data_IF_476781055627
#
_entry.id   IF_476781055627
#
_cell.length_a   1.000
_cell.length_b   1.000
_cell.length_c   1.000
_cell.angle_alpha   90.00
_cell.angle_beta   90.00
_cell.angle_gamma   90.00
#
_symmetry.space_group_name_H-M   'P 1'
#
loop_
_entity.id
_entity.type
_entity.pdbx_description
1 polymer ?
#
# COMPACT_ATOMS: atom_id res chain seq x y z
N UNK A 1 -0.56 17.39 11.75
CA UNK A 1 -0.60 18.14 12.95
C UNK A 1 -1.35 18.27 13.87
N UNK A 2 -2.72 18.23 13.66
CA UNK A 2 -3.53 18.04 14.60
C UNK A 2 -4.41 16.71 15.01
N UNK A 3 -3.73 15.75 13.86
CA UNK A 3 -4.49 14.28 14.39
C UNK A 3 -3.11 13.77 14.88
N UNK A 4 -2.08 14.21 15.28
CA UNK A 4 -1.08 13.61 15.88
C UNK A 4 -0.78 13.88 17.04
N UNK A 5 -1.64 15.18 17.56
CA UNK A 5 -1.45 15.96 19.06
C UNK A 5 -2.59 15.23 19.95
N UNK A 6 -3.88 15.06 19.11
CA UNK A 6 -4.90 13.97 19.62
C UNK A 6 -4.66 12.76 20.31
N UNK A 7 -3.95 12.08 19.04
CA UNK A 7 -3.32 10.55 19.64
C UNK A 7 -2.61 10.69 20.58
N UNK A 8 -1.33 11.62 20.65
CA UNK A 8 -0.91 12.02 22.10
C UNK A 8 -1.37 12.22 23.32
N UNK A 9 -2.66 12.53 22.88
CA UNK A 9 -3.61 13.70 23.65
C UNK A 9 -4.28 12.05 25.29
N UNK A 10 -4.85 11.26 23.76
CA UNK A 10 -5.36 10.22 24.37
C UNK A 10 -4.54 9.04 24.58
N UNK A 11 -3.13 9.21 24.48
CA UNK A 11 -2.34 7.89 24.90
C UNK A 11 -1.82 8.47 26.78
N UNK A 12 -1.25 10.29 26.75
CA UNK A 12 -1.85 10.53 27.87
C UNK A 12 -2.75 10.55 29.25
N UNK A 13 -3.73 10.55 28.34
CA UNK A 13 -5.23 10.19 29.36
C UNK A 13 -5.03 8.96 29.81
N UNK A 14 -4.69 7.84 29.01
CA UNK A 14 -4.87 5.99 29.47
C UNK A 14 -3.82 5.86 30.14
N UNK A 15 -2.39 6.39 30.17
CA UNK A 15 -1.43 6.04 30.91
C UNK A 15 -1.52 6.75 32.12
N UNK A 16 -2.07 7.78 32.53
CA UNK A 16 -2.43 8.44 33.57
C UNK A 16 -4.03 7.50 34.16
N UNK A 17 -4.91 7.16 33.44
CA UNK A 17 -5.76 6.22 34.06
C UNK A 17 -5.31 4.63 34.55
N UNK A 18 -4.61 4.17 33.96
CA UNK A 18 -3.70 2.91 34.38
C UNK A 18 -3.06 2.94 35.70
N UNK A 19 -2.09 4.36 35.43
CA UNK A 19 -1.10 4.82 37.11
C UNK A 19 -2.37 5.23 38.51
N UNK A 20 -3.61 5.64 38.13
CA UNK A 20 -4.87 5.53 39.07
C UNK A 20 -5.33 3.95 39.24
N UNK A 21 -5.12 3.39 38.62
CA UNK A 21 -5.60 1.98 38.59
C UNK A 21 -4.72 1.06 39.54
N UNK A 22 -3.67 1.70 39.20
CA UNK A 22 -1.99 1.32 39.92
C UNK A 22 -2.61 1.30 41.73
N UNK A 23 -2.43 2.14 41.58
CA UNK A 23 -2.68 3.22 43.05
C UNK A 23 -3.90 3.16 43.83
N UNK A 24 -4.88 2.34 43.21
CA UNK A 24 -6.23 2.09 43.61
C UNK A 24 -5.70 0.84 44.43
N UNK A 25 -5.00 -0.44 43.63
CA UNK A 25 -4.68 -1.74 44.32
C UNK A 25 -3.79 -1.24 45.26
N UNK A 26 -2.94 -0.46 45.03
CA UNK A 26 -2.10 0.01 46.29
C UNK A 26 -2.87 0.01 47.76
N UNK A 27 -3.60 1.01 47.47
CA UNK A 27 -4.92 1.48 48.45
C UNK A 27 -5.28 0.40 48.70
N UNK A 28 -5.96 -0.38 48.03
CA UNK A 28 -6.51 -1.66 48.56
C UNK A 28 -6.25 -2.44 49.42
N UNK A 29 -4.88 -2.93 48.87
CA UNK A 29 -4.01 -3.90 50.10
C UNK A 29 -3.71 -2.85 51.72
N UNK A 30 -3.32 -1.96 51.19
CA UNK A 30 -3.00 -0.84 52.30
C UNK A 30 -4.37 -1.02 53.33
N UNK A 31 -5.39 -0.84 53.18
CA UNK A 31 -6.75 -0.41 54.02
C UNK A 31 -7.08 -1.89 54.47
N UNK A 32 -7.16 -3.50 53.39
CA UNK A 32 -7.49 -4.73 53.66
C UNK A 32 -6.32 -5.91 54.50
N UNK A 33 -4.81 -4.89 54.70
CA UNK A 33 -3.97 -5.73 55.04
C UNK A 33 -3.48 -4.44 56.12
N UNK A 34 -4.04 -3.79 56.75
CA UNK A 34 -3.54 -2.42 57.69
C UNK A 34 -3.17 -3.23 59.00
N UNK A 35 -3.49 -4.12 59.53
CA UNK A 35 -2.89 -4.75 60.77
C UNK A 35 -1.28 -5.64 60.37
N UNK A 36 -1.16 -5.90 59.11
CA UNK A 36 -0.03 -6.41 58.69
C UNK A 36 1.22 -5.34 58.42
N UNK A 37 0.97 -3.86 57.94
CA UNK A 37 1.22 -2.93 57.77
C UNK A 37 1.64 -2.50 59.22
N UNK A 38 0.31 -2.53 60.91
CA UNK A 38 0.65 -1.25 61.62
C UNK A 38 1.68 -2.20 62.20
N UNK A 39 1.59 -3.75 62.22
CA UNK A 39 2.62 -4.62 63.28
C UNK A 39 4.03 -4.53 63.34
N UNK A 40 3.91 -3.80 61.42
CA UNK A 40 5.70 -3.81 61.04
C UNK A 40 6.16 -2.06 61.41
N UNK A 41 5.17 -1.39 61.62
CA UNK A 41 5.33 0.38 61.87
C UNK A 41 5.47 1.00 60.28
N UNK A 42 4.87 0.30 59.28
CA UNK A 42 4.42 1.33 58.19
C UNK A 42 3.65 1.66 57.37
N UNK A 43 3.02 2.05 59.03
CA UNK A 43 1.50 3.12 58.51
C UNK A 43 2.49 4.53 58.68
N UNK A 44 1.53 5.01 57.88
CA UNK A 44 1.80 6.61 58.07
C UNK A 44 0.15 7.31 57.91
N UNK A 45 0.19 8.34 59.42
CA UNK A 45 -0.92 8.96 60.14
C UNK A 45 -1.77 9.99 58.34
N UNK A 46 -1.01 10.36 57.90
CA UNK A 46 -1.57 10.96 56.45
C UNK A 46 -2.29 10.15 55.69
N UNK A 47 -1.41 9.01 55.34
CA UNK A 47 -2.31 8.22 54.77
C UNK A 47 -3.70 7.62 55.22
N UNK A 48 -3.55 7.31 56.56
CA UNK A 48 -4.58 7.00 57.19
C UNK A 48 -6.22 7.56 57.05
N UNK A 49 -5.49 9.32 57.38
CA UNK A 49 -6.83 10.43 57.43
C UNK A 49 -7.21 10.26 55.90
N UNK A 50 -6.59 10.47 54.92
CA UNK A 50 -6.88 10.23 53.58
C UNK A 50 -7.88 9.21 53.27
N UNK A 51 -7.86 7.94 53.58
CA UNK A 51 -8.21 7.11 53.03
C UNK A 51 -9.84 6.50 54.17
N UNK A 52 -9.82 6.79 55.22
CA UNK A 52 -10.95 7.21 55.92
C UNK A 52 -11.82 8.06 55.72
N UNK A 53 -11.25 9.48 55.33
CA UNK A 53 -12.03 10.30 54.52
C UNK A 53 -12.93 10.34 53.16
N UNK A 54 -11.75 9.80 52.36
CA UNK A 54 -12.33 8.90 51.18
C UNK A 54 -13.14 7.87 51.20
N UNK A 55 -13.05 6.69 52.35
CA UNK A 55 -14.00 5.88 52.21
C UNK A 55 -15.43 6.34 52.79
N UNK A 56 -14.94 7.20 54.17
CA UNK A 56 -16.36 8.09 54.30
C UNK A 56 -17.53 8.45 53.47
N UNK A 57 -16.70 9.01 52.69
CA UNK A 57 -17.53 10.37 51.60
C UNK A 57 -18.02 9.09 49.99
N UNK A 58 -17.01 7.85 49.28
CA UNK A 58 -17.02 7.26 49.01
C UNK A 58 -17.92 5.18 48.76
N UNK A 59 -17.43 5.43 50.23
CA UNK A 59 -17.91 3.93 49.98
C UNK A 59 -16.93 2.80 49.42
N UNK A 60 -15.32 2.83 49.20
CA UNK A 60 -14.96 2.33 47.84
C UNK A 60 -14.45 1.19 48.73
N UNK A 61 -13.95 0.88 49.87
CA UNK A 61 -13.06 0.41 51.05
C UNK A 61 -14.31 -0.49 51.93
N UNK A 62 -15.51 -0.69 51.52
CA UNK A 62 -16.62 -1.23 52.75
C UNK A 62 -16.84 -2.67 52.15
N UNK A 63 -16.23 -3.14 50.93
CA UNK A 63 -16.07 -4.51 50.50
C UNK A 63 -14.74 -4.57 49.93
N UNK A 64 -14.25 -5.71 49.94
CA UNK A 64 -12.77 -5.79 49.05
C UNK A 64 -13.17 -5.75 47.96
N UNK A 65 -14.57 -6.61 47.00
CA UNK A 65 -14.58 -6.25 45.91
C UNK A 65 -14.69 -5.08 44.58
N UNK A 66 -15.54 -3.85 45.70
CA UNK A 66 -16.08 -2.76 45.36
C UNK A 66 -14.50 -2.04 45.30
N UNK A 67 -13.72 -2.04 45.87
CA UNK A 67 -12.07 -1.72 44.80
C UNK A 67 -11.72 -2.28 44.04
N UNK A 68 -11.82 -3.38 44.45
CA UNK A 68 -11.40 -4.40 42.79
C UNK A 68 -11.68 -4.10 41.73
N UNK A 69 -13.28 -4.07 42.17
CA UNK A 69 -14.28 -3.50 40.74
C UNK A 69 -13.78 -2.62 39.69
N UNK A 70 -13.39 -1.22 40.85
CA UNK A 70 -13.45 -0.27 40.52
C UNK A 70 -11.65 0.27 39.63
N UNK A 71 -10.72 -0.58 40.54
CA UNK A 71 -9.42 -0.52 39.78
C UNK A 71 -9.61 -1.52 38.32
N UNK A 72 -10.20 -2.53 38.18
CA UNK A 72 -10.57 -3.36 36.96
C UNK A 72 -11.20 -2.46 35.79
N UNK A 73 -12.05 -1.78 36.60
CA UNK A 73 -12.61 -0.94 35.56
C UNK A 73 -11.79 0.10 34.73
N UNK A 74 -10.89 1.25 35.32
CA UNK A 74 -10.35 2.01 35.05
C UNK A 74 -8.99 1.46 34.40
N UNK A 75 -8.41 0.13 34.84
CA UNK A 75 -7.57 -0.86 34.20
C UNK A 75 -8.02 -0.89 32.89
N UNK A 76 -9.59 -1.18 32.51
CA UNK A 76 -9.70 -1.88 31.46
C UNK A 76 -9.77 -0.55 30.15
N UNK A 77 -10.60 0.43 30.84
CA UNK A 77 -10.66 1.59 30.42
C UNK A 77 -9.51 2.59 29.79
N UNK A 78 -8.04 1.86 30.37
CA UNK A 78 -6.81 2.15 30.51
C UNK A 78 -6.16 1.26 28.91
N UNK A 79 -6.67 0.37 28.98
CA UNK A 79 -6.35 -0.73 27.83
C UNK A 79 -6.56 -0.36 26.35
N UNK A 80 -7.84 0.40 26.30
CA UNK A 80 -8.88 0.31 25.15
C UNK A 80 -8.19 0.77 23.86
N UNK A 81 -6.74 1.73 23.87
CA UNK A 81 -5.94 2.71 22.99
C UNK A 81 -4.98 2.52 23.11
N UNK A 82 -4.27 1.61 23.83
CA UNK A 82 -2.99 1.15 23.65
C UNK A 82 -2.37 1.01 22.41
N UNK A 83 -1.91 1.68 21.63
CA UNK A 83 -1.05 0.89 19.96
C UNK A 83 0.04 0.28 19.98
N UNK A 84 -0.33 -1.41 20.13
CA UNK A 84 0.81 -2.28 20.50
C UNK A 84 1.76 -2.39 19.23
N UNK A 85 2.87 -2.21 19.65
CA UNK A 85 3.80 -2.56 18.89
C UNK A 85 3.82 -4.21 18.31
N UNK A 86 3.81 -4.08 16.71
CA UNK A 86 2.80 -5.63 16.22
C UNK A 86 4.63 -6.43 16.32
N UNK A 87 4.19 -7.18 17.23
CA UNK A 87 4.81 -8.96 17.46
C UNK A 87 4.57 -9.65 18.61
N UNK A 88 4.38 -11.02 18.27
CA UNK A 88 4.30 -11.98 18.45
C UNK A 88 3.11 -12.71 18.38
N UNK A 89 2.39 -13.93 17.86
CA UNK A 89 0.86 -14.85 17.81
C UNK A 89 0.40 -15.23 18.93
N UNK A 90 -0.30 -13.63 19.18
CA UNK A 90 -1.15 -13.91 20.79
C UNK A 90 -2.37 -14.61 19.73
N UNK A 91 -2.80 -15.52 20.21
CA UNK A 91 -3.80 -16.14 20.02
C UNK A 91 -5.23 -16.06 21.19
N UNK A 92 -6.15 -15.98 20.99
CA UNK A 92 -7.47 -15.59 21.99
C UNK A 92 -7.64 -17.03 22.74
N UNK A 93 -6.90 -18.37 22.84
CA UNK A 93 -6.77 -19.22 23.77
C UNK A 93 -6.10 -18.96 24.54
N UNK A 94 -4.30 -17.95 24.20
CA UNK A 94 -3.59 -17.46 25.09
C UNK A 94 -4.07 -16.43 25.94
N UNK A 95 -4.94 -15.49 25.43
CA UNK A 95 -5.76 -14.40 26.18
C UNK A 95 -6.84 -14.95 27.41
N UNK A 96 -7.68 -15.63 26.67
CA UNK A 96 -8.38 -16.14 27.41
C UNK A 96 -8.15 -17.03 29.33
N UNK A 97 -6.72 -17.81 28.80
CA UNK A 97 -5.91 -18.81 29.90
C UNK A 97 -5.63 -17.36 30.78
N UNK A 98 -5.27 -16.79 30.50
CA UNK A 98 -4.46 -15.33 31.29
C UNK A 98 -5.10 -14.53 31.98
N UNK A 99 -6.42 -14.17 30.87
CA UNK A 99 -7.82 -13.41 31.77
C UNK A 99 -8.06 -14.16 32.97
N UNK A 100 -8.36 -15.40 32.70
CA UNK A 100 -9.27 -16.34 33.75
C UNK A 100 -8.50 -16.99 34.76
N UNK A 101 -6.22 -17.17 34.60
CA UNK A 101 -6.02 -16.63 35.56
C UNK A 101 -6.20 -15.79 36.50
N UNK A 102 -5.92 -14.51 36.00
CA UNK A 102 -5.71 -13.12 36.72
C UNK A 102 -7.03 -13.20 37.13
N UNK A 103 -8.21 -13.41 36.85
CA UNK A 103 -9.38 -13.12 37.75
C UNK A 103 -9.91 -13.78 38.77
N UNK A 104 -9.18 -15.72 39.12
CA UNK A 104 -9.21 -16.08 40.03
C UNK A 104 -8.16 -15.57 41.19
N UNK A 105 -6.93 -15.20 40.46
CA UNK A 105 -5.79 -14.93 41.70
C UNK A 105 -6.46 -13.25 41.90
N UNK A 106 -6.99 -12.33 41.51
CA UNK A 106 -7.24 -10.61 41.82
C UNK A 106 -8.93 -11.01 42.52
N UNK A 107 -9.56 -12.25 42.18
CA UNK A 107 -11.04 -11.76 43.06
C UNK A 107 -11.21 -12.73 44.08
N UNK A 108 -11.03 -13.99 43.88
CA UNK A 108 -10.87 -14.82 44.57
C UNK A 108 -10.17 -14.80 45.45
N UNK A 109 -9.64 -14.61 45.99
CA UNK A 109 -8.28 -14.43 47.11
C UNK A 109 -8.78 -13.92 49.00
N UNK A 110 -10.16 -13.32 48.43
CA UNK A 110 -10.74 -12.56 49.60
C UNK A 110 -10.47 -13.80 50.93
N UNK A 111 -11.02 -14.79 51.06
CA UNK A 111 -10.86 -15.84 51.67
C UNK A 111 -9.44 -15.79 52.77
N UNK A 112 -8.42 -15.33 52.52
CA UNK A 112 -7.39 -15.84 53.18
C UNK A 112 -6.91 -14.09 54.24
N UNK A 113 -7.64 -13.41 53.55
CA UNK A 113 -8.11 -11.72 54.77
C UNK A 113 -8.74 -12.45 56.12
N UNK A 114 -9.41 -13.65 55.91
CA UNK A 114 -10.32 -14.29 57.43
C UNK A 114 -9.12 -15.35 58.13
N UNK A 115 -7.95 -15.32 57.98
CA UNK A 115 -6.85 -15.99 58.54
C UNK A 115 -5.90 -15.45 59.18
N UNK A 116 -5.50 -15.27 60.27
CA UNK A 116 -4.91 -14.25 61.44
C UNK A 116 -3.64 -14.48 61.47
N UNK A 117 -3.11 -15.36 60.33
CA UNK A 117 -1.57 -16.10 60.06
C UNK A 117 -1.00 -14.68 59.27
N UNK A 118 0.16 -14.09 59.20
CA UNK A 118 0.97 -13.50 58.59
C UNK A 118 0.93 -14.13 57.75
N UNK A 119 1.51 -15.29 57.24
CA UNK A 119 1.73 -15.80 55.78
C UNK A 119 0.13 -15.61 55.35
N UNK A 120 -0.73 -15.84 55.34
CA UNK A 120 -2.08 -15.42 54.89
C UNK A 120 -2.39 -13.81 54.29
N UNK A 121 -1.89 -12.94 54.86
CA UNK A 121 -1.53 -11.47 54.19
C UNK A 121 -0.83 -11.64 53.48
N UNK A 122 0.65 -12.04 53.55
CA UNK A 122 1.39 -11.75 52.37
C UNK A 122 1.17 -13.00 51.45
N UNK A 123 0.55 -14.12 51.08
CA UNK A 123 -0.17 -14.62 50.18
C UNK A 123 -1.37 -13.87 49.64
N UNK A 124 -1.98 -12.89 49.97
CA UNK A 124 -3.34 -12.47 49.87
C UNK A 124 -2.73 -10.56 48.93
N UNK A 125 -1.83 -10.56 49.34
CA UNK A 125 -0.81 -9.49 48.31
C UNK A 125 -0.38 -9.75 47.40
N UNK A 126 0.71 -10.95 47.49
CA UNK A 126 0.96 -11.54 46.32
C UNK A 126 -0.20 -12.45 44.93
N UNK A 127 -1.20 -12.91 45.65
CA UNK A 127 -2.16 -12.97 44.56
C UNK A 127 -2.66 -11.87 44.09
N UNK A 128 -3.22 -10.68 44.70
CA UNK A 128 -3.59 -9.41 44.08
C UNK A 128 -2.63 -9.03 43.37
N UNK A 129 -1.54 -8.69 43.48
CA UNK A 129 -0.70 -8.20 42.72
C UNK A 129 -0.60 -9.13 41.13
N UNK A 130 -0.41 -10.08 41.72
CA UNK A 130 -0.35 -10.81 40.29
C UNK A 130 -1.21 -11.30 39.37
N UNK A 131 -1.97 -11.31 40.10
CA UNK A 131 -3.81 -11.14 39.46
C UNK A 131 -3.85 -9.94 38.88
N UNK A 132 -3.59 -8.69 39.17
CA UNK A 132 -3.49 -7.53 38.93
C UNK A 132 -2.71 -7.30 37.19
N UNK A 133 -1.60 -7.79 37.24
CA UNK A 133 -0.62 -7.73 36.21
C UNK A 133 -0.69 -8.64 35.40
N UNK A 134 -1.64 -9.97 35.54
CA UNK A 134 -2.23 -10.58 34.43
C UNK A 134 -3.50 -10.52 33.62
N UNK A 135 -4.14 -9.43 34.63
CA UNK A 135 -5.78 -8.74 34.21
C UNK A 135 -5.12 -7.42 33.11
N UNK A 136 -3.91 -6.95 33.62
CA UNK A 136 -3.23 -5.70 32.70
C UNK A 136 -2.46 -6.55 31.23
N UNK A 137 -1.83 -7.59 31.75
CA UNK A 137 -1.28 -8.43 30.57
C UNK A 137 -2.71 -8.42 29.20
N UNK A 138 -3.47 -8.94 29.85
CA UNK A 138 -4.50 -9.59 28.89
C UNK A 138 -5.68 -8.62 28.32
N UNK A 139 -5.85 -7.67 28.97
CA UNK A 139 -6.37 -6.12 28.46
C UNK A 139 -5.63 -5.20 27.49
N UNK A 140 -4.15 -5.14 27.75
CA UNK A 140 -3.26 -4.80 26.16
C UNK A 140 -3.56 -5.79 25.22
N UNK A 141 -3.64 -7.08 25.26
CA UNK A 141 -3.61 -8.07 23.96
C UNK A 141 -4.83 -8.09 23.97
N UNK A 142 -6.25 -8.06 24.12
CA UNK A 142 -7.43 -7.60 23.89
C UNK A 142 -7.10 -6.56 23.15
N UNK A 143 -7.00 -5.12 23.82
CA UNK A 143 -6.91 -4.20 23.10
C UNK A 143 -5.71 -4.37 21.44
N UNK A 144 -5.40 -4.77 21.22
CA UNK A 144 -4.48 -5.01 20.47
C UNK A 144 -5.28 -5.99 19.04
N UNK A 145 -5.70 -7.00 19.11
CA UNK A 145 -6.70 -7.60 18.48
C UNK A 145 -7.77 -7.31 17.86
N UNK A 146 -8.56 -6.13 18.89
CA UNK A 146 -9.59 -5.54 18.62
C UNK A 146 -9.51 -4.64 17.64
N UNK A 147 -8.19 -3.47 17.52
CA UNK A 147 -7.64 -2.08 16.93
C UNK A 147 -6.93 -3.14 15.97
N UNK A 148 -7.24 -3.91 15.41
CA UNK A 148 -6.31 -4.84 14.20
C UNK A 148 -6.97 -5.24 13.19
N UNK A 149 -7.78 -5.73 13.92
CA UNK A 149 -9.42 -6.05 13.14
C UNK A 149 -10.13 -4.61 12.64
N UNK A 150 -10.30 -3.79 12.93
CA UNK A 150 -10.92 -2.52 12.68
C UNK A 150 -10.09 -1.84 11.59
N UNK A 151 -9.32 -1.81 11.68
CA UNK A 151 -8.16 -1.26 11.20
C UNK A 151 -7.78 -2.39 9.79
N UNK A 152 -8.74 -2.58 8.60
CA UNK A 152 -8.26 -3.16 7.68
C UNK A 152 -7.69 -2.07 6.59
N UNK A 153 -5.87 -2.34 6.11
CA UNK A 153 -5.33 -1.29 5.96
C UNK A 153 -5.84 -0.83 4.48
N UNK A 154 -6.11 0.36 4.44
CA UNK A 154 -6.33 1.10 3.54
C UNK A 154 -5.33 0.88 2.32
N UNK A 155 -4.47 0.93 2.52
CA UNK A 155 -3.58 -0.37 1.39
C UNK A 155 -3.61 -1.50 1.39
N UNK A 156 -4.89 -2.38 1.35
CA UNK A 156 -4.81 -3.64 0.71
C UNK A 156 -5.47 -3.69 -0.35
N UNK A 157 -5.16 -4.72 -0.98
CA UNK A 157 -5.19 -5.57 -2.30
C UNK A 157 -6.84 -5.15 -2.55
N UNK A 158 -7.79 -5.34 -1.87
CA UNK A 158 -9.27 -5.01 -1.64
C UNK A 158 -9.64 -3.88 -1.80
N UNK A 159 -8.96 -2.82 -1.24
CA UNK A 159 -9.08 -1.23 -0.94
C UNK A 159 -8.50 -0.66 -2.44
N UNK A 160 -6.98 -1.16 -2.58
CA UNK A 160 -6.77 -0.73 -3.57
C UNK A 160 -7.76 -1.79 -4.79
N UNK A 161 -8.14 -2.12 -5.19
CA UNK A 161 -8.79 -2.40 -6.44
C UNK A 161 -10.32 -1.71 -6.95
N UNK A 162 -10.14 -1.93 -7.92
CA UNK A 162 -11.86 -1.07 -8.45
C UNK A 162 -12.07 -2.12 -9.49
N UNK A 163 -13.30 -1.90 -10.04
CA UNK A 163 -13.74 -2.74 -11.27
C UNK A 163 -13.76 -1.99 -12.73
N UNK A 164 -12.78 -2.83 -13.24
CA UNK A 164 -12.24 -2.57 -14.55
C UNK A 164 -13.51 -2.87 -15.29
N UNK A 165 -12.96 -2.43 -16.89
CA UNK A 165 -14.19 -3.16 -18.42
C UNK A 165 -13.66 -4.51 -18.50
N UNK A 166 -15.10 -4.91 -18.23
CA UNK A 166 -14.93 -6.49 -19.08
C UNK A 166 -15.86 -6.78 -20.34
N UNK A 167 -16.29 -5.91 -21.06
CA UNK A 167 -16.87 -6.13 -22.20
C UNK A 167 -15.66 -5.60 -23.12
N UNK A 168 -15.55 -6.69 -24.38
CA UNK A 168 -14.46 -6.46 -25.07
C UNK A 168 -15.43 -5.58 -26.16
N UNK A 169 -14.87 -4.22 -26.23
CA UNK A 169 -15.06 -3.45 -26.96
C UNK A 169 -15.02 -3.28 -28.53
N UNK A 170 -15.36 -4.22 -29.44
CA UNK A 170 -14.14 -4.29 -30.81
C UNK A 170 -15.09 -3.38 -31.74
N UNK A 171 -14.50 -2.78 -32.72
CA UNK A 171 -14.33 -2.03 -33.71
C UNK A 171 -13.30 -2.18 -35.33
N UNK A 172 -13.85 -1.92 -36.19
CA UNK A 172 -12.78 -1.56 -37.13
C UNK A 172 -11.28 -1.16 -37.21
N UNK A 173 -11.06 -0.38 -35.80
CA UNK A 173 -9.75 0.36 -35.48
C UNK A 173 -9.26 -0.25 -34.29
N UNK A 174 -10.25 -0.90 -33.31
CA UNK A 174 -9.99 -0.89 -32.21
C UNK A 174 -8.62 -1.70 -31.45
N UNK A 175 -8.10 -1.33 -30.71
CA UNK A 175 -6.98 -2.60 -29.83
C UNK A 175 -7.16 -2.66 -28.83
N UNK A 176 -7.82 -3.95 -28.37
CA UNK A 176 -8.09 -4.89 -27.03
C UNK A 176 -7.19 -5.79 -26.70
N UNK A 177 -6.79 -5.68 -25.66
CA UNK A 177 -5.77 -6.19 -24.77
C UNK A 177 -6.15 -7.17 -23.29
N UNK A 178 -6.43 -8.15 -22.93
CA UNK A 178 -6.69 -9.26 -22.46
C UNK A 178 -6.19 -8.93 -20.87
N UNK A 179 -6.95 -8.87 -19.85
CA UNK A 179 -6.58 -8.23 -18.46
C UNK A 179 -6.98 -9.30 -17.74
N UNK A 180 -6.12 -9.35 -16.33
CA UNK A 180 -7.17 -9.78 -15.46
C UNK A 180 -6.84 -8.66 -14.10
N UNK A 181 -7.87 -8.83 -13.47
CA UNK A 181 -7.89 -7.81 -12.40
C UNK A 181 -8.62 -8.32 -11.04
N UNK A 182 -8.24 -7.77 -9.99
CA UNK A 182 -8.42 -8.65 -8.61
C UNK A 182 -9.71 -7.29 -8.25
N UNK A 183 -11.05 -7.96 -7.66
CA UNK A 183 -12.08 -7.11 -7.43
C UNK A 183 -13.32 -7.81 -6.56
N UNK A 184 -13.53 -7.21 -5.26
CA UNK A 184 -14.50 -8.04 -4.33
C UNK A 184 -14.17 -9.72 -4.00
N UNK A 185 -12.86 -9.84 -3.17
CA UNK A 185 -12.36 -10.96 -2.88
C UNK A 185 -12.02 -12.18 -4.02
N UNK A 186 -11.85 -11.91 -5.21
CA UNK A 186 -11.95 -12.59 -6.44
C UNK A 186 -10.86 -11.67 -7.92
N UNK A 187 -10.73 -12.76 -8.97
CA UNK A 187 -9.98 -12.50 -9.69
C UNK A 187 -11.04 -12.66 -11.21
N UNK A 188 -11.01 -11.35 -11.58
CA UNK A 188 -11.68 -11.55 -12.85
C UNK A 188 -10.94 -11.23 -14.38
N UNK A 189 -11.50 -11.71 -15.18
CA UNK A 189 -11.34 -11.32 -16.85
C UNK A 189 -11.66 -9.86 -17.20
N UNK A 190 -10.62 -9.29 -17.64
CA UNK A 190 -11.31 -7.63 -17.98
C UNK A 190 -10.33 -7.53 -19.76
N UNK A 191 -10.88 -5.96 -20.14
CA UNK A 191 -10.50 -5.60 -21.28
C UNK A 191 -10.08 -4.13 -21.54
N UNK A 192 -8.31 -3.86 -22.08
CA UNK A 192 -8.25 -2.30 -22.23
C UNK A 192 -8.39 -2.49 -23.39
N UNK A 193 -9.42 -1.48 -23.58
CA UNK A 193 -10.45 -1.29 -25.26
C UNK A 193 -9.52 0.32 -25.54
N UNK A 194 -8.85 0.38 -26.63
CA UNK A 194 -8.89 1.15 -27.11
C UNK A 194 -9.69 1.81 -28.13
N UNK A 195 -10.26 1.91 -27.99
CA UNK A 195 -11.33 2.08 -29.04
C UNK A 195 -11.29 3.01 -30.22
N UNK A 196 -10.22 4.27 -29.95
CA UNK A 196 -10.06 4.78 -31.27
C UNK A 196 -8.31 5.39 -31.45
N UNK A 197 -7.40 4.43 -31.79
CA UNK A 197 -6.03 4.36 -31.92
C UNK A 197 -5.19 5.92 -31.92
N UNK A 198 -6.25 6.62 -33.30
CA UNK A 198 -5.54 7.94 -34.07
C UNK A 198 -5.36 8.32 -33.00
N UNK A 199 -5.93 9.03 -32.27
CA UNK A 199 -5.05 10.04 -31.00
C UNK A 199 -4.16 9.92 -30.53
N UNK A 200 -3.23 9.21 -31.17
CA UNK A 200 -2.06 8.29 -30.84
C UNK A 200 -1.85 7.56 -29.70
N UNK A 201 -1.24 6.88 -29.03
CA UNK A 201 -0.99 5.83 -28.36
C UNK A 201 0.38 5.70 -27.80
N UNK A 202 0.65 6.08 -26.16
CA UNK A 202 1.50 5.96 -25.66
C UNK A 202 1.73 4.75 -24.57
N UNK A 203 2.82 3.76 -24.89
CA UNK A 203 2.98 2.98 -24.00
C UNK A 203 4.56 3.22 -22.90
N UNK A 204 4.52 3.48 -21.78
CA UNK A 204 5.28 3.48 -21.19
C UNK A 204 5.97 2.81 -20.20
N UNK A 205 6.79 2.28 -19.95
CA UNK A 205 7.71 1.50 -18.78
C UNK A 205 9.64 1.47 -19.27
N UNK A 206 9.84 0.93 -18.22
CA UNK A 206 11.43 0.44 -18.11
C UNK A 206 12.09 -0.37 -19.19
N UNK A 207 13.18 -0.56 -19.41
CA UNK A 207 13.54 -1.81 -20.33
C UNK A 207 13.44 -3.04 -19.82
N UNK A 208 13.02 -4.10 -20.35
CA UNK A 208 12.32 -4.98 -19.67
C UNK A 208 11.43 -5.67 -19.10
N UNK A 209 10.21 -4.74 -19.04
CA UNK A 209 8.89 -4.32 -18.17
C UNK A 209 8.00 -4.94 -19.28
N UNK A 210 8.17 -5.91 -20.64
CA UNK A 210 7.04 -6.53 -21.29
C UNK A 210 5.92 -6.02 -22.00
N UNK A 211 7.03 -4.36 -22.69
CA UNK A 211 6.05 -3.27 -23.51
C UNK A 211 5.45 -3.85 -24.91
N UNK A 212 6.79 -4.31 -25.40
CA UNK A 212 6.87 -5.42 -26.72
C UNK A 212 5.81 -6.34 -26.62
N UNK A 213 5.84 -6.90 -25.58
CA UNK A 213 5.11 -8.30 -25.48
C UNK A 213 3.42 -8.23 -25.15
N UNK A 214 3.05 -7.40 -24.52
CA UNK A 214 2.18 -7.18 -23.62
C UNK A 214 1.05 -6.01 -24.97
N UNK A 215 1.71 -4.94 -25.30
CA UNK A 215 1.41 -4.13 -26.37
C UNK A 215 1.48 -4.04 -27.73
N UNK A 216 2.53 -3.75 -27.86
CA UNK A 216 2.97 -3.92 -29.66
C UNK A 216 2.62 -4.94 -30.24
N UNK A 217 2.98 -6.05 -29.87
CA UNK A 217 2.54 -7.25 -30.25
C UNK A 217 1.31 -7.28 -30.82
N UNK A 218 0.77 -6.73 -29.83
CA UNK A 218 -0.89 -7.04 -29.93
C UNK A 218 -1.47 -5.80 -31.00
N UNK A 219 -0.49 -4.85 -30.90
CA UNK A 219 -1.33 -3.85 -31.75
C UNK A 219 -0.98 -4.14 -33.17
N UNK A 220 0.09 -4.71 -33.54
CA UNK A 220 0.90 -5.07 -34.94
C UNK A 220 -0.62 -6.07 -35.24
N UNK A 221 -0.39 -7.57 -34.77
CA UNK A 221 -1.51 -8.37 -35.03
C UNK A 221 -3.18 -7.76 -35.49
N UNK A 222 -3.08 -7.10 -34.18
CA UNK A 222 -4.77 -7.12 -34.28
C UNK A 222 -4.91 -5.84 -35.65
N UNK A 223 -3.82 -4.98 -35.85
CA UNK A 223 -3.74 -3.98 -37.07
C UNK A 223 -3.94 -4.76 -38.48
N UNK A 224 -2.92 -5.62 -38.53
CA UNK A 224 -2.70 -6.82 -39.71
C UNK A 224 -3.82 -7.24 -39.97
N UNK A 225 -4.63 -7.79 -38.69
CA UNK A 225 -5.71 -8.98 -39.17
C UNK A 225 -7.08 -7.77 -39.57
N UNK A 226 -6.60 -6.52 -39.03
CA UNK A 226 -7.86 -5.28 -39.70
C UNK A 226 -7.27 -5.05 -40.96
N UNK A 227 -6.69 -5.42 -41.97
CA UNK A 227 -6.28 -4.70 -42.90
C UNK A 227 -5.67 -3.73 -43.11
N UNK A 228 -4.81 -2.97 -41.94
CA UNK A 228 -3.85 -1.71 -41.90
C UNK A 228 -2.34 -2.00 -42.73
N UNK A 229 -1.58 -0.86 -43.35
CA UNK A 229 -0.32 -0.81 -43.71
C UNK A 229 0.28 -0.80 -42.47
N UNK A 230 1.53 -0.91 -42.20
CA UNK A 230 2.20 -0.08 -40.65
C UNK A 230 3.91 0.35 -41.25
N UNK A 231 4.03 1.76 -40.59
CA UNK A 231 5.38 1.39 -40.30
C UNK A 231 5.80 1.04 -39.20
N UNK A 232 6.98 0.76 -38.94
CA UNK A 232 7.80 -0.08 -38.27
C UNK A 232 9.01 -0.37 -37.92
N UNK A 233 8.86 0.81 -36.47
CA UNK A 233 10.92 1.24 -35.88
C UNK A 233 11.04 0.37 -35.26
N UNK A 234 11.77 -0.72 -35.86
CA UNK A 234 12.41 -2.48 -34.84
C UNK A 234 14.00 -2.08 -34.43
N UNK A 235 14.48 -1.50 -33.40
CA UNK A 235 15.19 -1.02 -32.94
C UNK A 235 16.09 -2.62 -32.27
N UNK A 236 15.46 -3.31 -32.29
CA UNK A 236 16.35 -4.91 -32.21
C UNK A 236 16.13 -5.76 -33.31
N UNK A 237 16.19 -5.24 -34.07
CA UNK A 237 15.80 -5.96 -35.66
C UNK A 237 16.49 -7.20 -35.24
N UNK A 238 15.45 -8.38 -35.78
CA UNK A 238 14.29 -8.49 -36.43
C UNK A 238 13.27 -8.87 -35.38
N UNK A 239 13.65 -8.73 -34.30
CA UNK A 239 12.39 -9.14 -33.19
C UNK A 239 10.95 -8.52 -33.60
N UNK A 240 10.44 -7.33 -33.58
CA UNK A 240 8.91 -6.93 -34.14
C UNK A 240 8.84 -7.53 -35.73
N UNK A 241 10.52 -7.07 -36.57
CA UNK A 241 9.64 -7.65 -37.76
C UNK A 241 9.29 -9.00 -38.09
N UNK A 242 9.97 -9.74 -37.53
CA UNK A 242 9.19 -11.23 -38.01
C UNK A 242 8.39 -11.55 -37.29
N UNK A 243 7.92 -10.59 -36.64
CA UNK A 243 6.29 -11.07 -35.82
C UNK A 243 5.05 -10.42 -37.05
N UNK A 244 5.84 -9.34 -37.50
CA UNK A 244 4.69 -8.84 -37.90
C UNK A 244 4.67 -8.92 -39.68
N UNK A 245 5.90 -10.24 -40.39
CA UNK A 245 5.87 -10.51 -41.48
C UNK A 245 5.10 -11.93 -41.55
N UNK A 246 5.40 -12.80 -40.34
CA UNK A 246 4.77 -13.94 -39.74
C UNK A 246 3.40 -13.80 -39.71
N UNK A 247 2.94 -13.04 -39.16
CA UNK A 247 1.29 -12.25 -38.82
C UNK A 247 0.67 -11.95 -40.29
N UNK A 248 1.46 -11.35 -41.18
CA UNK A 248 0.90 -10.55 -42.36
C UNK A 248 0.74 -11.81 -43.26
N UNK A 249 1.97 -12.76 -43.56
CA UNK A 249 1.46 -13.67 -44.16
C UNK A 249 0.31 -14.93 -43.99
N UNK A 250 -0.28 -14.55 -42.75
CA UNK A 250 -1.17 -15.48 -42.19
C UNK A 250 -2.23 -15.00 -42.53
N UNK A 251 -2.35 -13.70 -42.69
CA UNK A 251 -3.69 -12.83 -42.80
C UNK A 251 -3.62 -12.05 -43.93
N UNK A 252 -2.73 -12.66 -45.06
CA UNK A 252 -2.72 -11.49 -46.12
C UNK A 252 -4.22 -11.92 -47.06
N UNK A 253 -5.24 -12.60 -46.83
CA UNK A 253 -6.57 -12.36 -47.11
C UNK A 253 -7.55 -10.78 -46.64
N UNK A 254 -6.96 -10.67 -45.26
CA UNK A 254 -7.88 -9.19 -44.58
C UNK A 254 -7.60 -8.49 -46.03
N UNK A 255 -6.68 -8.31 -46.41
CA UNK A 255 -6.38 -7.08 -47.64
C UNK A 255 -7.22 -7.42 -49.00
N UNK A 256 -7.67 -6.74 -49.21
CA UNK A 256 -7.96 -6.42 -51.20
C UNK A 256 -7.02 -6.19 -51.98
N UNK A 257 -5.45 -5.02 -51.31
CA UNK A 257 -4.58 -5.28 -52.01
C UNK A 257 -3.57 -6.03 -50.88
N UNK A 258 -2.72 -6.33 -51.46
CA UNK A 258 -1.76 -7.10 -50.55
C UNK A 258 -0.47 -6.49 -50.54
N UNK A 259 -0.20 -5.80 -49.19
CA UNK A 259 1.06 -4.99 -48.92
C UNK A 259 2.02 -5.88 -49.21
N UNK A 260 3.31 -5.45 -49.84
CA UNK A 260 5.15 -5.42 -49.72
C UNK A 260 5.12 -5.24 -48.59
N UNK A 261 6.12 -6.40 -48.28
CA UNK A 261 6.94 -5.73 -46.61
C UNK A 261 8.73 -5.64 -47.11
N UNK A 262 8.78 -4.39 -47.07
CA UNK A 262 9.90 -3.54 -46.88
C UNK A 262 10.98 -3.17 -45.99
N UNK A 263 11.97 -3.31 -45.71
CA UNK A 263 12.90 -3.48 -44.84
C UNK A 263 13.63 -2.25 -45.06
N UNK A 264 14.08 -1.36 -44.37
CA UNK A 264 15.39 -0.73 -44.04
C UNK A 264 16.55 -1.15 -43.16
N UNK A 265 17.32 -1.72 -43.58
CA UNK A 265 18.67 -1.68 -42.68
C UNK A 265 19.86 -1.31 -42.31
N UNK A 266 20.01 -0.33 -41.68
CA UNK A 266 21.33 0.53 -41.57
C UNK A 266 22.37 -0.31 -40.91
N UNK A 267 22.35 -1.72 -40.60
CA UNK A 267 23.40 -2.53 -39.82
C UNK A 267 24.03 -3.35 -40.29
N UNK A 268 22.84 -3.59 -41.51
CA UNK A 268 23.28 -5.35 -41.98
C UNK A 268 22.74 -4.75 -44.19
N UNK A 269 22.91 -3.98 -44.92
CA UNK A 269 22.40 -3.40 -46.00
C UNK A 269 22.11 -4.43 -46.90
N UNK A 270 23.11 -6.07 -46.58
CA UNK A 270 22.26 -6.86 -47.25
C UNK A 270 21.19 -7.62 -47.40
N UNK A 271 20.57 -6.91 -46.29
CA UNK A 271 19.21 -7.27 -45.49
C UNK A 271 18.01 -6.10 -45.86
N UNK A 272 18.74 -5.02 -46.46
CA UNK A 272 17.84 -3.59 -46.64
C UNK A 272 17.50 -3.78 -48.40
N UNK A 273 16.24 -3.18 -48.32
CA UNK A 273 15.89 -2.68 -49.73
C UNK A 273 16.66 -1.40 -49.59
N UNK A 274 16.39 -1.14 -51.01
CA UNK A 274 17.12 0.36 -51.52
C UNK A 274 16.13 1.31 -51.38
N UNK A 275 15.87 2.51 -50.41
CA UNK A 275 15.67 3.30 -50.85
C UNK A 275 16.61 4.93 -51.30
N UNK A 276 15.89 5.36 -52.40
CA UNK A 276 16.62 7.12 -52.35
C UNK A 276 15.82 8.37 -51.46
N UNK A 277 16.33 8.49 -50.37
CA UNK A 277 14.95 9.51 -50.12
C UNK A 277 14.85 10.75 -51.00
N UNK A 278 15.65 10.82 -51.66
CA UNK A 278 16.07 12.09 -52.90
C UNK A 278 16.13 11.41 -54.32
N UNK A 279 14.94 10.90 -54.44
CA UNK A 279 14.39 10.53 -55.82
C UNK A 279 13.53 11.52 -56.44
N UNK A 280 14.59 12.17 -57.59
CA UNK A 280 13.74 13.12 -58.30
C UNK A 280 12.02 12.97 -59.01
N UNK A 281 12.02 11.21 -58.77
CA UNK A 281 10.55 11.44 -59.17
C UNK A 281 9.50 11.91 -57.89
N UNK A 282 10.00 11.98 -56.45
CA UNK A 282 8.80 12.78 -55.23
C UNK A 282 9.28 14.29 -55.60
N UNK A 283 10.76 14.83 -55.79
CA UNK A 283 10.77 15.96 -56.08
C UNK A 283 10.18 17.04 -57.11
N UNK A 284 9.06 17.54 -56.96
CA UNK A 284 7.70 18.17 -57.65
C UNK A 284 8.41 19.85 -57.66
N UNK A 285 8.61 20.17 -56.49
CA UNK A 285 8.73 21.74 -56.54
C UNK A 285 10.24 22.03 -55.34
N UNK A 286 10.61 22.96 -55.59
CA UNK A 286 11.62 23.77 -54.61
C UNK A 286 11.07 23.23 -52.66
N UNK A 287 9.70 22.98 -52.59
CA UNK A 287 9.81 23.50 -51.24
C UNK A 287 9.97 21.49 -50.78
N UNK A 288 9.99 20.50 -51.68
CA UNK A 288 10.28 19.69 -51.64
C UNK A 288 11.84 19.15 -51.13
N UNK A 289 12.90 20.14 -52.20
CA UNK A 289 14.00 20.11 -51.70
C UNK A 289 14.87 20.92 -50.40
N UNK A 290 13.77 21.75 -50.45
CA UNK A 290 14.25 22.43 -48.82
C UNK A 290 13.51 21.40 -47.69
N UNK A 291 12.39 21.07 -47.68
CA UNK A 291 11.91 20.29 -46.65
C UNK A 291 12.72 18.33 -46.22
N UNK A 292 13.22 18.11 -47.29
CA UNK A 292 15.03 16.59 -47.36
C UNK A 292 15.66 17.61 -46.91
N UNK A 293 16.12 18.54 -47.43
CA UNK A 293 17.67 18.95 -46.63
C UNK A 293 17.61 19.80 -45.39
N UNK A 294 16.10 20.34 -44.77
CA UNK A 294 15.99 20.70 -43.57
C UNK A 294 15.75 19.47 -42.43
N UNK A 295 15.35 18.61 -43.23
CA UNK A 295 14.87 17.14 -42.09
C UNK A 295 16.45 16.57 -42.15
N UNK A 296 17.64 16.54 -43.40
CA UNK A 296 18.15 15.98 -43.15
C UNK A 296 19.52 16.50 -42.07
N UNK A 297 19.62 18.26 -42.22
CA UNK A 297 20.32 19.12 -41.45
C UNK A 297 19.96 18.89 -40.21
N UNK A 298 19.20 19.20 -40.02
CA UNK A 298 18.53 18.69 -38.44
C UNK A 298 18.72 17.61 -37.95
N UNK A 299 18.44 16.43 -38.55
CA UNK A 299 19.23 15.56 -37.71
C UNK A 299 20.41 15.03 -37.88
N UNK A 300 21.28 16.05 -38.56
CA UNK A 300 22.69 15.52 -38.37
C UNK A 300 23.16 16.49 -37.39
N UNK A 301 22.28 17.73 -37.05
CA UNK A 301 22.84 18.58 -35.80
C UNK A 301 21.63 18.82 -34.86
N UNK A 302 20.98 17.83 -33.92
CA UNK A 302 19.81 18.14 -33.22
C UNK A 302 20.44 19.19 -32.36
N UNK A 303 21.16 20.04 -32.37
CA UNK A 303 21.13 21.17 -31.48
C UNK A 303 20.58 22.51 -32.80
N UNK A 304 20.91 22.31 -33.60
CA UNK A 304 19.46 23.13 -34.71
C UNK A 304 18.33 23.67 -34.45
N UNK A 305 18.03 22.40 -34.10
CA UNK A 305 16.42 22.22 -33.83
C UNK A 305 16.31 23.55 -32.81
N UNK A 306 16.70 23.83 -32.05
CA UNK A 306 16.56 25.34 -30.92
C UNK A 306 16.93 26.50 -31.30
N UNK A 307 17.47 26.47 -32.65
CA UNK A 307 18.07 27.57 -33.70
C UNK A 307 17.55 27.80 -34.83
N UNK A 308 16.89 27.53 -35.02
CA UNK A 308 15.58 27.87 -35.67
C UNK A 308 15.44 29.29 -36.26
N UNK A 309 15.87 29.57 -37.66
CA UNK A 309 15.86 30.99 -37.75
C UNK A 309 17.36 31.97 -37.40
N UNK A 310 18.26 30.84 -37.06
CA UNK A 310 19.73 31.46 -37.18
C UNK A 310 20.48 31.30 -38.56
N UNK A 311 20.58 32.60 -38.88
CA UNK A 311 21.72 32.56 -40.22
C UNK A 311 22.64 31.66 -40.21
N UNK A 312 23.23 30.95 -39.16
CA UNK A 312 24.33 29.74 -39.26
C UNK A 312 23.35 28.48 -39.44
N UNK A 313 22.08 28.31 -38.75
CA UNK A 313 21.42 27.06 -39.41
C UNK A 313 20.19 27.14 -40.83
N UNK A 314 20.42 28.14 -41.06
CA UNK A 314 19.59 28.51 -42.14
C UNK A 314 19.89 28.45 -43.75
N UNK A 315 21.60 29.33 -43.42
CA UNK A 315 22.96 29.15 -44.77
C UNK A 315 22.96 28.09 -45.23
N UNK A 316 22.88 26.71 -44.31
CA UNK A 316 23.63 25.05 -44.67
C UNK A 316 22.32 24.44 -45.31
N UNK A 317 21.44 24.81 -45.23
CA UNK A 317 20.05 24.28 -45.02
C UNK A 317 19.97 24.77 -46.46
N UNK A 318 19.85 25.82 -46.90
CA UNK A 318 19.52 26.54 -48.36
C UNK A 318 20.68 26.22 -49.57
N UNK A 319 21.68 25.64 -48.65
CA UNK A 319 22.86 25.60 -50.02
C UNK A 319 22.30 24.10 -50.18
N UNK A 320 22.01 23.22 -49.20
CA UNK A 320 21.48 21.68 -49.51
C UNK A 320 20.20 22.06 -50.40
N UNK A 321 19.42 22.44 -50.24
CA UNK A 321 18.59 22.37 -50.39
C UNK A 321 18.26 22.72 -52.09
N UNK A 322 19.64 23.74 -52.62
CA UNK A 322 19.77 24.31 -53.94
C UNK A 322 20.57 23.47 -54.70
N UNK A 323 21.35 22.61 -53.92
CA UNK A 323 22.19 21.31 -54.62
C UNK A 323 21.40 20.11 -54.87
N UNK A 324 20.02 19.67 -53.86
CA UNK A 324 19.17 18.65 -54.46
C UNK A 324 18.46 18.81 -55.39
#
# INVERSE_FOLDING_TARGET
MQGEDDLRGLAKIMGFMRAVSIILVIMHLYWFCYGFFAQRQWTLELINKILQNFNKTAGLFSHSLYSKLFAVLLLGLSCLGTKGVKNEKISWKKILIISSIGTVLFFFNSFLLKFPASGATSFYILSTGAGYILLMQAGVWISRLLTTNLMTDVFNNENESFQQETRLLYNEYSVNLPTKFYYHGNWHKGWINVVNPFRATIVLGTPGSGKSYAVVNNYIRQHIEKGFSMYIYDFKFDDLSTIAYNHLLKHSHSYRVKPKFYVINFDDPRRSHRCNPLNPEFMTDISDAYEAAYTIMLNLNRSWIQKQGDFFVESPIILLAAII
#
